data_IF_643346792743
#
_entry.id   IF_643346792743
#
_cell.length_a   1.000
_cell.length_b   1.000
_cell.length_c   1.000
_cell.angle_alpha   90.00
_cell.angle_beta   90.00
_cell.angle_gamma   90.00
#
_symmetry.space_group_name_H-M   'P 1'
#
loop_
_entity.id
_entity.type
_entity.pdbx_description
1 polymer ?
#
# COMPACT_ATOMS: atom_id res chain seq x y z
N UNK A 1 41.94 -46.73 10.12
CA UNK A 1 41.28 -45.91 10.56
C UNK A 1 40.56 -45.31 9.06
N UNK A 2 39.09 -45.53 9.39
CA UNK A 2 38.36 -45.51 8.40
C UNK A 2 37.84 -43.77 8.30
N UNK A 3 37.76 -42.86 8.13
CA UNK A 3 37.50 -41.33 8.12
C UNK A 3 35.99 -41.48 7.95
N UNK A 4 35.16 -41.40 8.94
CA UNK A 4 33.84 -41.16 8.89
C UNK A 4 33.27 -39.87 8.42
N UNK A 5 33.59 -39.72 7.04
CA UNK A 5 32.79 -38.75 6.27
C UNK A 5 31.52 -38.85 6.66
N UNK A 6 30.42 -37.52 7.36
CA UNK A 6 29.50 -37.81 7.63
C UNK A 6 28.65 -37.54 6.78
N UNK A 7 27.83 -38.70 6.09
CA UNK A 7 26.83 -38.36 5.09
C UNK A 7 25.81 -37.57 5.68
N UNK A 8 25.64 -36.97 5.04
CA UNK A 8 24.69 -35.65 5.16
C UNK A 8 23.07 -36.16 4.75
N UNK A 9 22.57 -37.15 5.58
CA UNK A 9 21.69 -37.92 5.32
C UNK A 9 20.31 -36.91 4.44
N UNK A 10 20.50 -35.68 5.07
CA UNK A 10 19.40 -34.69 4.45
C UNK A 10 20.07 -33.30 4.51
N UNK A 11 20.95 -32.37 3.53
CA UNK A 11 20.85 -30.93 3.57
C UNK A 11 19.39 -30.28 3.31
N UNK A 12 19.42 -29.07 4.22
CA UNK A 12 18.58 -27.66 3.88
C UNK A 12 18.84 -26.94 3.21
N UNK A 13 18.32 -26.03 2.16
CA UNK A 13 18.73 -25.33 1.60
C UNK A 13 17.47 -24.04 1.96
N UNK A 14 18.00 -22.46 1.37
CA UNK A 14 16.66 -22.06 1.80
C UNK A 14 16.96 -20.63 0.78
N UNK A 15 16.14 -21.08 -0.27
CA UNK A 15 16.27 -19.91 -1.48
C UNK A 15 14.59 -18.70 -1.11
N UNK A 16 14.37 -17.51 -1.83
CA UNK A 16 13.91 -16.70 -2.12
C UNK A 16 12.78 -16.91 -3.32
N UNK A 17 11.88 -17.12 -2.55
CA UNK A 17 10.50 -17.46 -3.74
C UNK A 17 10.59 -16.54 -4.94
N UNK A 18 10.84 -16.99 -5.74
CA UNK A 18 10.24 -15.96 -7.29
C UNK A 18 9.24 -15.06 -7.25
N UNK A 19 8.79 -14.13 -7.73
CA UNK A 19 7.87 -13.29 -8.04
C UNK A 19 7.16 -13.55 -8.27
N UNK A 20 5.68 -13.56 -8.25
CA UNK A 20 4.25 -14.62 -8.62
C UNK A 20 4.10 -15.74 -8.19
N UNK A 21 5.04 -16.47 -7.43
CA UNK A 21 5.62 -17.72 -6.92
C UNK A 21 5.21 -17.49 -5.22
N UNK A 22 4.04 -18.89 -4.63
CA UNK A 22 3.56 -18.84 -3.36
C UNK A 22 5.31 -19.58 -2.28
N UNK A 23 5.58 -19.68 -3.18
CA UNK A 23 7.15 -20.62 -2.71
C UNK A 23 6.84 -22.31 -2.21
N UNK A 24 7.57 -22.55 -1.38
CA UNK A 24 7.68 -24.08 -1.09
C UNK A 24 8.30 -24.72 -0.56
N UNK A 25 8.52 -26.36 -0.95
CA UNK A 25 10.12 -26.90 -0.71
C UNK A 25 9.95 -28.12 -1.72
N UNK A 26 11.14 -27.73 -2.41
CA UNK A 26 11.63 -28.79 -3.23
C UNK A 26 12.42 -30.03 -3.03
N UNK A 27 12.35 -31.15 -3.30
CA UNK A 27 13.21 -32.20 -2.78
C UNK A 27 14.13 -32.74 -3.86
N UNK A 28 15.48 -32.40 -3.92
CA UNK A 28 16.67 -32.43 -4.79
C UNK A 28 17.51 -33.71 -4.19
N UNK A 29 17.49 -34.63 -5.49
CA UNK A 29 18.49 -35.79 -5.21
C UNK A 29 19.98 -35.75 -6.02
N UNK A 30 20.61 -35.39 -5.66
CA UNK A 30 21.74 -35.22 -6.22
C UNK A 30 22.81 -36.53 -5.88
N UNK A 31 24.25 -36.67 -6.76
CA UNK A 31 25.65 -38.01 -6.23
C UNK A 31 25.95 -37.55 -5.50
N UNK A 32 25.82 -36.37 -4.66
CA UNK A 32 26.24 -36.11 -3.06
C UNK A 32 24.99 -36.38 -1.89
N UNK A 33 23.61 -36.64 -2.10
CA UNK A 33 22.84 -36.86 -1.04
C UNK A 33 21.37 -36.08 -1.28
N UNK A 34 20.47 -35.89 -0.77
CA UNK A 34 19.14 -35.59 -0.69
C UNK A 34 19.53 -34.03 0.00
N UNK A 35 18.41 -32.82 -0.36
CA UNK A 35 18.16 -32.10 -0.39
C UNK A 35 16.71 -31.08 -0.15
N UNK A 36 16.51 -30.60 0.68
CA UNK A 36 15.46 -30.24 0.81
C UNK A 36 15.60 -28.49 0.38
N UNK A 37 14.93 -27.71 -0.86
CA UNK A 37 14.69 -26.42 -0.78
C UNK A 37 13.71 -26.17 -0.55
N UNK A 38 14.11 -25.01 0.32
CA UNK A 38 12.64 -24.24 1.26
C UNK A 38 12.67 -23.07 0.86
N UNK A 39 11.72 -22.45 -0.20
CA UNK A 39 11.23 -20.94 -0.84
C UNK A 39 10.75 -20.13 0.04
N UNK A 40 11.16 -19.43 0.59
CA UNK A 40 10.51 -18.11 1.76
C UNK A 40 9.98 -16.96 0.75
N UNK A 41 8.47 -16.95 1.19
CA UNK A 41 8.04 -15.65 0.59
C UNK A 41 8.19 -14.12 1.45
N UNK A 42 7.91 -13.81 -0.08
CA UNK A 42 8.42 -12.02 0.11
C UNK A 42 7.32 -11.56 -0.21
N UNK A 43 7.13 -9.91 0.36
CA UNK A 43 6.37 -9.06 -0.68
C UNK A 43 6.53 -8.97 -2.02
N UNK A 44 6.23 -8.94 -3.16
CA UNK A 44 6.87 -8.53 -4.05
C UNK A 44 6.72 -6.63 -4.58
N UNK A 45 5.87 -6.11 -3.79
CA UNK A 45 5.84 -4.86 -3.36
C UNK A 45 6.97 -3.72 -2.77
N UNK A 46 6.89 -4.26 -1.46
CA UNK A 46 7.70 -3.54 -0.39
C UNK A 46 9.33 -4.83 0.29
N UNK A 47 9.40 -6.37 -0.16
CA UNK A 47 10.44 -7.02 0.09
C UNK A 47 10.44 -7.78 1.44
N UNK A 48 9.29 -7.49 2.14
CA UNK A 48 9.36 -7.76 3.32
C UNK A 48 8.50 -9.56 3.28
N UNK A 49 9.15 -10.41 4.28
CA UNK A 49 8.97 -11.47 4.41
C UNK A 49 7.32 -11.85 4.83
N UNK A 50 6.83 -12.52 4.03
CA UNK A 50 5.55 -12.50 4.45
C UNK A 50 5.09 -14.21 5.12
N UNK A 51 4.48 -14.12 6.18
CA UNK A 51 3.40 -15.27 6.59
C UNK A 51 2.94 -16.37 5.23
N UNK A 52 3.00 -17.35 4.36
CA UNK A 52 2.80 -17.95 4.05
C UNK A 52 0.77 -18.02 3.70
N UNK A 53 0.47 -18.17 5.30
CA UNK A 53 -1.07 -17.59 5.49
C UNK A 53 -1.74 -16.47 5.47
N UNK A 54 -0.70 -15.96 5.74
CA UNK A 54 -1.25 -13.94 5.37
C UNK A 54 -1.16 -13.42 4.37
N UNK A 55 -0.53 -13.85 3.25
CA UNK A 55 -0.40 -13.77 1.89
C UNK A 55 -1.61 -13.27 1.40
N UNK A 56 -1.85 -11.88 0.60
CA UNK A 56 -2.82 -11.70 -0.46
C UNK A 56 -2.41 -11.54 -1.40
N UNK A 57 -3.17 -12.10 -2.77
CA UNK A 57 -2.77 -11.76 -4.11
C UNK A 57 -3.71 -10.45 -5.09
N UNK A 58 -2.61 -9.87 -5.04
CA UNK A 58 -3.00 -8.92 -6.21
C UNK A 58 -3.79 -9.28 -7.34
N UNK A 59 -4.97 -9.51 -7.66
CA UNK A 59 -5.71 -9.31 -8.66
C UNK A 59 -5.68 -9.26 -10.03
N UNK A 60 -4.52 -8.16 -10.38
CA UNK A 60 -4.09 -7.77 -10.82
C UNK A 60 -3.06 -7.87 -11.79
N UNK A 61 -1.79 -7.51 -11.04
CA UNK A 61 -0.95 -8.45 -11.40
C UNK A 61 -0.31 -9.37 -10.84
N UNK A 62 -1.18 -10.12 -9.84
CA UNK A 62 -0.75 -11.71 -9.15
C UNK A 62 0.38 -11.38 -8.23
N UNK A 63 0.57 -10.19 -8.11
CA UNK A 63 1.80 -9.92 -7.01
C UNK A 63 1.34 -10.05 -5.24
N UNK A 64 2.40 -10.95 -4.66
CA UNK A 64 2.08 -11.31 -3.54
C UNK A 64 2.50 -10.42 -2.81
N UNK A 65 1.41 -9.65 -1.91
CA UNK A 65 1.45 -8.72 -0.85
C UNK A 65 1.45 -9.55 0.48
N UNK A 66 2.34 -8.35 1.25
CA UNK A 66 2.12 -8.37 2.61
C UNK A 66 0.25 -7.46 2.89
N UNK A 67 0.24 -7.42 4.57
CA UNK A 67 -0.71 -6.91 5.11
C UNK A 67 -0.89 -5.09 4.75
N UNK A 68 0.55 -4.83 4.47
CA UNK A 68 0.77 -3.43 4.50
C UNK A 68 0.54 -2.87 2.78
N UNK A 69 0.61 -3.39 1.91
CA UNK A 69 0.67 -3.51 0.61
C UNK A 69 -0.20 -3.74 -0.23
N UNK A 70 -1.26 -4.33 0.27
CA UNK A 70 -2.87 -4.44 -0.15
C UNK A 70 -3.82 -3.88 0.32
N UNK A 71 -4.57 -3.30 -0.84
CA UNK A 71 -6.16 -2.70 -0.67
C UNK A 71 -6.96 -3.38 -1.20
N UNK A 72 -8.51 -2.99 -0.85
CA UNK A 72 -9.97 -3.75 -1.31
C UNK A 72 -10.36 -2.05 -1.92
N UNK A 73 -10.19 -2.00 -3.14
CA UNK A 73 -10.80 -1.52 -4.17
C UNK A 73 -12.04 -1.98 -5.29
N UNK A 74 -12.85 -1.32 -5.50
CA UNK A 74 -14.00 -1.81 -6.49
C UNK A 74 -14.65 -3.59 -5.88
N UNK A 75 -13.97 -4.05 -4.72
CA UNK A 75 -14.65 -5.14 -4.42
C UNK A 75 -13.60 -6.45 -4.24
N UNK A 76 -11.96 -5.73 -5.07
CA UNK A 76 -10.69 -6.32 -5.42
C UNK A 76 -9.60 -5.91 -4.53
N UNK A 77 -8.77 -7.02 -4.15
CA UNK A 77 -7.79 -7.05 -3.72
C UNK A 77 -6.66 -6.82 -4.48
N UNK A 78 -6.31 -5.77 -4.48
CA UNK A 78 -4.79 -4.91 -5.56
C UNK A 78 -4.01 -4.64 -4.77
N UNK A 79 -2.81 -4.45 -5.35
CA UNK A 79 -1.75 -3.96 -4.69
C UNK A 79 -1.29 -2.61 -5.09
N UNK A 80 -0.90 -2.39 -3.99
CA UNK A 80 -0.43 -0.51 -3.76
C UNK A 80 0.13 0.45 -5.03
N UNK A 81 0.46 -0.60 -5.69
CA UNK A 81 0.75 0.43 -7.14
C UNK A 81 0.15 0.13 -8.17
N UNK A 82 -0.61 -1.21 -8.08
CA UNK A 82 -2.17 -1.18 -9.12
C UNK A 82 -3.12 0.05 -9.16
N UNK A 83 -3.07 0.28 -7.73
CA UNK A 83 -4.30 1.33 -6.98
C UNK A 83 -3.44 2.66 -7.38
N UNK A 84 -2.21 3.06 -7.22
CA UNK A 84 -1.33 4.26 -7.77
C UNK A 84 -1.54 4.20 -9.29
N UNK A 85 -1.18 3.25 -10.22
CA UNK A 85 -1.77 2.94 -11.44
C UNK A 85 -3.20 3.52 -12.38
N UNK A 86 -3.84 2.76 -11.07
CA UNK A 86 -5.71 3.18 -11.58
C UNK A 86 -6.02 4.75 -11.50
N UNK A 87 -5.83 4.99 -10.13
CA UNK A 87 -6.37 6.13 -9.69
C UNK A 87 -4.89 6.62 -9.06
N UNK A 88 -4.51 7.15 -9.74
CA UNK A 88 -3.18 7.98 -9.40
C UNK A 88 -3.18 9.76 -9.09
N UNK A 89 -2.65 9.30 -7.32
CA UNK A 89 -3.34 10.41 -6.51
C UNK A 89 -2.12 11.17 -5.94
N UNK A 90 -1.87 12.41 -6.15
CA UNK A 90 -0.37 12.96 -5.60
C UNK A 90 -0.80 13.20 -3.92
N UNK A 91 0.21 12.98 -3.20
CA UNK A 91 -0.08 13.15 -1.65
C UNK A 91 -0.78 14.41 -1.54
N UNK A 92 -0.87 15.85 -1.70
CA UNK A 92 -0.87 17.03 -1.72
C UNK A 92 -2.37 16.48 -2.06
N UNK A 93 -3.05 15.98 -3.53
CA UNK A 93 -4.97 15.84 -3.16
C UNK A 93 -4.98 14.77 -2.08
N UNK A 94 -4.26 14.14 -1.90
CA UNK A 94 -4.45 12.96 -0.50
C UNK A 94 -4.80 13.75 0.46
N UNK A 95 -3.62 14.81 1.12
CA UNK A 95 -3.86 15.75 2.34
C UNK A 95 -4.99 16.44 2.44
N UNK A 96 -5.70 17.28 1.03
CA UNK A 96 -6.72 17.70 0.92
C UNK A 96 -7.90 16.71 0.88
N UNK A 97 -8.07 15.72 0.52
CA UNK A 97 -9.23 14.66 0.73
C UNK A 97 -9.21 14.51 2.10
N UNK A 98 -8.40 14.40 3.21
CA UNK A 98 -8.25 13.30 4.38
C UNK A 98 -9.06 14.75 5.45
N UNK A 99 -8.27 16.20 4.34
CA UNK A 99 -8.90 17.61 5.39
C UNK A 99 -10.56 17.86 4.73
N UNK A 100 -10.52 17.61 3.96
CA UNK A 100 -12.26 18.25 3.32
C UNK A 100 -13.32 16.46 4.26
N UNK A 101 -12.65 15.68 3.97
CA UNK A 101 -13.40 14.50 4.86
C UNK A 101 -13.71 14.57 6.59
N UNK A 102 -12.68 14.99 7.07
CA UNK A 102 -11.99 16.29 8.52
C UNK A 102 -13.09 16.91 8.84
N UNK A 103 -13.59 17.58 7.41
CA UNK A 103 -14.73 19.02 7.85
C UNK A 103 -13.70 20.01 7.44
N UNK A 104 -12.18 20.20 6.95
CA UNK A 104 -11.64 21.51 7.28
C UNK A 104 -12.01 21.76 5.32
N UNK A 105 -13.15 22.39 4.78
CA UNK A 105 -13.52 22.59 3.40
C UNK A 105 -13.26 23.86 2.90
N UNK A 106 -12.58 25.05 3.94
CA UNK A 106 -11.96 26.02 3.14
C UNK A 106 -10.63 26.60 3.17
N UNK A 107 -10.33 27.42 2.26
CA UNK A 107 -8.81 27.60 1.81
C UNK A 107 -7.98 27.91 3.17
N UNK A 108 -8.36 28.87 3.77
CA UNK A 108 -7.44 28.80 5.07
C UNK A 108 -7.53 27.84 6.11
N UNK A 109 -8.54 27.39 6.08
CA UNK A 109 -8.22 26.42 7.25
C UNK A 109 -7.24 24.44 6.73
N UNK A 110 -7.68 24.63 5.31
CA UNK A 110 -6.74 23.72 4.35
C UNK A 110 -5.22 23.90 4.06
N UNK A 111 -4.96 25.65 4.40
CA UNK A 111 -3.52 25.88 4.27
C UNK A 111 -3.23 25.61 6.06
N UNK A 112 -4.03 25.90 6.76
CA UNK A 112 -3.46 25.82 7.88
C UNK A 112 -3.20 24.36 8.92
N UNK A 113 -3.24 23.73 8.05
CA UNK A 113 -3.59 21.88 7.93
C UNK A 113 -2.10 21.23 7.03
N UNK A 114 -2.37 21.61 5.87
CA UNK A 114 -1.65 21.26 4.94
C UNK A 114 -0.37 21.99 4.69
N UNK A 115 0.01 22.91 5.81
CA UNK A 115 1.27 24.20 5.21
C UNK A 115 1.29 24.51 3.51
N UNK A 116 0.16 24.03 2.83
CA UNK A 116 -0.27 24.32 1.17
C UNK A 116 -0.17 25.67 0.57
N UNK A 117 -0.04 26.21 -0.39
CA UNK A 117 -0.15 27.73 -0.12
C UNK A 117 -1.37 27.82 -0.85
N UNK A 118 -2.09 28.70 -0.83
CA UNK A 118 -3.58 29.49 -1.14
C UNK A 118 -3.48 28.56 -2.58
N UNK A 119 -2.98 28.77 -3.82
CA UNK A 119 -3.06 28.83 -5.07
C UNK A 119 -2.48 27.40 -5.33
N UNK A 120 -1.97 26.72 -4.68
CA UNK A 120 -1.74 25.18 -4.70
C UNK A 120 -3.48 24.70 -4.80
N UNK A 121 -3.71 25.08 -3.46
CA UNK A 121 -4.72 24.61 -2.78
C UNK A 121 -5.69 24.57 -3.84
N UNK A 122 -6.33 25.70 -4.14
CA UNK A 122 -7.28 25.78 -5.43
C UNK A 122 -6.79 25.16 -6.49
N UNK A 123 -5.79 24.76 -6.78
CA UNK A 123 -5.34 24.27 -7.86
C UNK A 123 -5.73 22.36 -8.14
N UNK A 124 -5.23 22.25 -6.40
CA UNK A 124 -5.83 21.01 -5.99
C UNK A 124 -6.99 20.76 -5.83
N UNK A 125 -7.69 21.45 -5.57
CA UNK A 125 -9.12 21.23 -5.14
C UNK A 125 -10.30 21.13 -7.11
N UNK A 126 -10.02 21.65 -7.80
CA UNK A 126 -9.86 22.03 -9.16
C UNK A 126 -9.71 20.71 -9.54
N UNK A 127 -8.71 20.23 -9.58
CA UNK A 127 -7.90 18.67 -10.07
C UNK A 127 -9.08 17.53 -9.26
N UNK A 128 -9.36 17.41 -7.72
CA UNK A 128 -10.22 16.66 -7.04
C UNK A 128 -11.90 17.02 -7.69
N UNK A 129 -12.35 17.66 -8.37
CA UNK A 129 -13.50 18.36 -8.03
C UNK A 129 -13.65 17.86 -9.86
N UNK A 130 -12.96 17.86 -10.70
CA UNK A 130 -12.83 17.14 -11.73
C UNK A 130 -12.40 16.12 -11.99
N UNK A 131 -11.41 15.28 -10.96
CA UNK A 131 -11.69 13.63 -11.02
C UNK A 131 -12.99 13.36 -10.19
N UNK A 132 -14.25 14.02 -9.55
CA UNK A 132 -15.49 13.62 -9.19
C UNK A 132 -15.07 13.35 -7.79
N UNK A 133 -13.97 13.80 -7.14
CA UNK A 133 -13.68 12.94 -5.74
C UNK A 133 -14.02 13.94 -4.82
N UNK A 134 -14.07 15.63 -4.89
CA UNK A 134 -15.15 16.28 -4.20
C UNK A 134 -15.86 17.24 -5.25
N UNK A 135 -17.28 17.61 -4.73
CA UNK A 135 -17.77 18.76 -5.01
C UNK A 135 -18.04 19.81 -4.25
N UNK A 136 -18.18 21.12 -5.02
CA UNK A 136 -18.86 22.28 -4.67
C UNK A 136 -20.21 22.06 -4.25
N UNK A 137 -20.92 22.15 -2.60
CA UNK A 137 -22.29 22.47 -2.68
C UNK A 137 -22.77 23.71 -2.45
N UNK A 138 -21.63 24.76 -2.18
CA UNK A 138 -21.84 26.17 -1.95
C UNK A 138 -20.50 26.98 -2.36
N UNK A 139 -20.64 28.30 -2.46
CA UNK A 139 -19.41 28.91 -2.94
C UNK A 139 -17.98 29.02 -2.12
N UNK A 140 -18.37 28.69 -0.78
CA UNK A 140 -17.43 28.51 0.07
C UNK A 140 -17.26 26.65 0.45
N UNK A 141 -18.05 25.87 0.23
CA UNK A 141 -18.23 24.49 0.35
C UNK A 141 -18.11 23.66 -0.21
N UNK A 142 -16.76 22.15 0.26
CA UNK A 142 -16.82 21.42 -0.80
C UNK A 142 -17.31 20.21 0.38
N UNK A 143 -17.47 19.07 -0.24
CA UNK A 143 -18.02 18.28 0.19
C UNK A 143 -17.07 17.08 -0.53
N UNK A 144 -17.03 15.59 -0.03
CA UNK A 144 -16.04 14.72 -0.53
C UNK A 144 -17.71 13.90 -1.01
N UNK A 145 -17.45 13.22 -2.07
CA UNK A 145 -18.31 12.34 -2.74
C UNK A 145 -18.07 10.64 -2.77
N UNK A 146 -19.16 10.06 -2.69
CA UNK A 146 -18.87 8.53 -2.60
C UNK A 146 -17.77 8.01 -3.51
N UNK A 147 -17.51 8.35 -4.44
CA UNK A 147 -16.73 8.33 -5.33
C UNK A 147 -14.77 8.51 -4.46
N UNK A 148 -15.20 9.85 -3.58
CA UNK A 148 -14.16 10.11 -3.07
C UNK A 148 -13.60 9.57 -1.92
N UNK A 149 -14.85 9.22 -1.44
CA UNK A 149 -14.65 8.66 0.30
C UNK A 149 -14.10 6.88 -0.17
N UNK A 150 -14.52 6.15 -1.09
CA UNK A 150 -13.94 4.78 -1.73
C UNK A 150 -12.38 5.23 -1.93
N UNK A 151 -12.34 5.93 -2.61
CA UNK A 151 -10.38 6.46 -2.78
C UNK A 151 -9.99 6.85 -1.96
N UNK A 152 -10.48 7.53 -0.73
CA UNK A 152 -9.61 8.09 0.67
C UNK A 152 -9.70 6.85 1.09
N UNK A 153 -10.19 6.08 1.46
CA UNK A 153 -10.07 4.67 1.72
C UNK A 153 -9.44 3.88 1.23
N UNK A 154 -9.03 3.87 0.51
CA UNK A 154 -8.09 3.23 -0.09
C UNK A 154 -6.68 3.85 -0.14
N UNK A 155 -6.08 4.96 -0.18
CA UNK A 155 -5.23 5.39 -0.40
C UNK A 155 -4.84 5.87 1.24
N UNK A 156 -5.17 5.32 2.17
CA UNK A 156 -4.88 5.30 3.15
C UNK A 156 -3.66 4.42 3.80
N UNK A 157 -4.01 3.29 3.19
CA UNK A 157 -3.06 2.03 2.92
C UNK A 157 -1.53 2.33 2.24
N UNK A 158 -2.07 3.41 1.66
CA UNK A 158 -0.50 4.01 0.23
C UNK A 158 0.55 5.26 1.53
N UNK A 159 0.18 5.50 2.43
CA UNK A 159 0.93 6.53 3.42
C UNK A 159 1.23 5.97 4.80
N UNK A 160 0.95 4.81 4.94
CA UNK A 160 0.80 4.60 6.76
C UNK A 160 2.08 4.88 7.49
N UNK A 161 3.14 5.55 6.67
CA UNK A 161 4.35 5.45 7.40
C UNK A 161 5.21 6.83 6.60
N UNK A 162 4.37 7.90 5.82
CA UNK A 162 4.43 8.61 5.61
C UNK A 162 4.51 10.27 6.23
N UNK A 163 5.71 10.73 7.17
CA UNK A 163 5.77 11.56 8.16
C UNK A 163 4.85 12.82 7.76
N UNK A 164 4.52 13.08 6.68
CA UNK A 164 4.09 14.55 6.52
C UNK A 164 2.39 14.01 6.33
N UNK A 165 1.97 12.79 5.89
CA UNK A 165 0.68 12.31 6.07
C UNK A 165 -0.13 12.19 7.78
N UNK A 166 1.30 11.59 8.65
CA UNK A 166 0.97 11.61 9.97
C UNK A 166 0.42 12.62 10.44
N UNK A 167 2.10 13.61 11.02
CA UNK A 167 1.57 15.31 10.75
C UNK A 167 0.11 15.79 10.63
N UNK A 168 -0.05 15.52 9.61
CA UNK A 168 -1.52 16.16 8.99
C UNK A 168 -2.90 15.22 9.65
N UNK A 169 -2.44 14.42 10.34
CA UNK A 169 -3.55 13.59 10.53
C UNK A 169 -3.55 13.77 12.03
N UNK A 170 -2.26 13.82 12.58
CA UNK A 170 -2.13 14.63 14.49
C UNK A 170 -2.93 15.82 14.16
N UNK A 171 -2.54 17.16 13.71
CA UNK A 171 -3.16 17.88 13.48
C UNK A 171 -4.83 18.21 13.63
N UNK A 172 -5.12 17.11 12.65
CA UNK A 172 -6.73 17.10 12.49
C UNK A 172 -7.27 16.45 13.75
N UNK A 173 -6.97 15.20 14.50
CA UNK A 173 -7.12 15.01 15.46
C UNK A 173 -6.90 15.96 16.54
N UNK A 174 -6.39 17.24 16.78
CA UNK A 174 -6.41 17.83 17.57
C UNK A 174 -7.64 19.10 17.66
N UNK A 175 -8.62 19.16 16.50
CA UNK A 175 -9.39 20.20 15.87
C UNK A 175 -10.66 19.41 16.11
N UNK A 176 -11.04 17.99 16.59
CA UNK A 176 -12.08 17.41 16.69
C UNK A 176 -12.42 17.80 18.36
#
# INVERSE_FOLDING_TARGET
MSKDEGRILMGERWFVAPKKELGGTEMFQTEGGNFNNRYQVFCDVCGIKVDPDKITICQEQQHKTCSECFVRFEQKNICVDCLKEKVPLSKQQFKILVSVFSGICWTHGLHSVTHMPKFAIERTISELAELGYVQKKRILWMEITDVGLDVLTAYRTVYPRDRDVANLNWELRRRE
#
